data_IF_532099689577
#
_entry.id   IF_532099689577
#
_cell.length_a   1.000
_cell.length_b   1.000
_cell.length_c   1.000
_cell.angle_alpha   90.00
_cell.angle_beta   90.00
_cell.angle_gamma   90.00
#
_symmetry.space_group_name_H-M   'P 1'
#
loop_
_entity.id
_entity.type
_entity.pdbx_description
1 polymer ?
#
# COMPACT_ATOMS: atom_id res chain seq x y z
N UNK A 1 -0.09 -62.93 37.79
CA UNK A 1 0.20 -61.54 37.64
C UNK A 1 0.50 -60.52 36.54
N UNK A 2 -0.61 -60.92 35.50
CA UNK A 2 -0.73 -60.05 34.10
C UNK A 2 -1.56 -59.04 33.74
N UNK A 3 -2.69 -58.86 34.55
CA UNK A 3 -3.42 -57.89 34.27
C UNK A 3 -3.57 -56.28 35.01
N UNK A 4 -2.39 -56.42 35.53
CA UNK A 4 -1.71 -54.80 36.09
C UNK A 4 -1.01 -54.19 35.22
N UNK A 5 -0.34 -54.67 34.34
CA UNK A 5 0.23 -53.63 32.97
C UNK A 5 -1.00 -53.69 31.94
N UNK A 6 -1.59 -54.12 31.77
CA UNK A 6 -2.88 -53.55 30.34
C UNK A 6 -3.58 -52.49 31.11
N UNK A 7 -4.03 -52.10 31.89
CA UNK A 7 -4.41 -50.72 32.22
C UNK A 7 -3.91 -49.75 32.43
N UNK A 8 -2.55 -49.78 33.12
CA UNK A 8 -1.69 -48.85 32.79
C UNK A 8 -1.32 -48.10 31.56
N UNK A 9 -1.56 -48.95 30.64
CA UNK A 9 -0.67 -48.74 29.15
C UNK A 9 -2.02 -47.91 28.80
N UNK A 10 -3.46 -48.42 28.63
CA UNK A 10 -4.32 -48.02 28.48
C UNK A 10 -4.75 -46.23 28.83
N UNK A 11 -4.33 -46.03 30.76
CA UNK A 11 -4.66 -44.72 30.82
C UNK A 11 -3.44 -43.98 30.16
N UNK A 12 -2.37 -44.54 30.15
CA UNK A 12 -1.54 -43.16 29.25
C UNK A 12 -2.21 -42.70 28.38
N UNK A 13 -2.27 -44.06 27.11
CA UNK A 13 -2.86 -43.66 25.67
C UNK A 13 -4.21 -42.73 26.29
N UNK A 14 -5.04 -42.84 27.25
CA UNK A 14 -5.61 -41.54 27.32
C UNK A 14 -5.05 -40.00 28.05
N UNK A 15 -4.62 -40.08 28.49
CA UNK A 15 -3.74 -39.28 29.26
C UNK A 15 -3.05 -38.35 27.42
N UNK A 16 -2.23 -38.93 27.14
CA UNK A 16 -1.84 -38.47 25.71
C UNK A 16 -2.45 -37.65 24.82
N UNK A 17 -3.97 -38.85 24.50
CA UNK A 17 -4.64 -38.29 23.29
C UNK A 17 -5.20 -36.67 24.33
N UNK A 18 -5.82 -36.98 25.62
CA UNK A 18 -6.04 -35.87 26.44
C UNK A 18 -5.30 -34.08 26.06
N UNK A 19 -4.38 -34.27 25.92
CA UNK A 19 -3.08 -33.46 26.21
C UNK A 19 -2.89 -32.73 24.80
N UNK A 20 -3.55 -33.64 24.03
CA UNK A 20 -3.54 -32.90 22.61
C UNK A 20 -4.40 -32.14 21.63
N UNK A 21 -5.59 -32.44 22.47
CA UNK A 21 -6.96 -31.51 22.25
C UNK A 21 -7.11 -30.05 23.39
N UNK A 22 -5.77 -29.85 23.74
CA UNK A 22 -5.66 -29.02 24.47
C UNK A 22 -4.52 -27.63 23.67
N UNK A 23 -4.09 -28.21 23.10
CA UNK A 23 -3.23 -27.19 22.24
C UNK A 23 -3.15 -26.84 20.73
N UNK A 24 -4.55 -26.89 20.60
CA UNK A 24 -5.19 -26.68 19.16
C UNK A 24 -6.16 -25.87 18.98
N UNK A 25 -6.45 -24.60 19.38
CA UNK A 25 -7.06 -23.75 18.97
C UNK A 25 -6.86 -22.40 19.75
N UNK A 26 -5.78 -21.79 19.40
CA UNK A 26 -5.37 -20.55 19.80
C UNK A 26 -5.25 -20.03 17.91
N UNK A 27 -6.34 -20.28 17.12
CA UNK A 27 -6.41 -19.35 15.99
C UNK A 27 -6.28 -18.08 16.39
N UNK A 28 -5.63 -17.54 16.78
CA UNK A 28 -6.11 -16.54 16.84
C UNK A 28 -5.38 -15.75 15.31
N UNK A 29 -6.73 -15.26 14.59
CA UNK A 29 -6.74 -14.65 13.82
C UNK A 29 -6.64 -13.04 14.18
N UNK A 30 -4.88 -12.48 14.87
CA UNK A 30 -4.85 -11.44 14.72
C UNK A 30 -4.90 -11.27 12.83
N UNK A 31 -5.93 -10.34 12.74
CA UNK A 31 -6.18 -9.39 11.54
C UNK A 31 -5.24 -8.59 11.89
N UNK A 32 -4.07 -8.47 11.87
CA UNK A 32 -2.63 -7.41 11.42
C UNK A 32 -2.96 -6.98 10.10
N UNK A 33 -3.80 -5.78 10.63
CA UNK A 33 -4.26 -5.09 9.61
C UNK A 33 -3.09 -5.04 8.37
N UNK A 34 -3.12 -5.28 7.44
CA UNK A 34 -1.47 -5.12 6.29
C UNK A 34 -1.54 -3.70 6.18
N UNK A 35 -0.68 -2.99 6.84
CA UNK A 35 0.20 -1.94 6.93
C UNK A 35 1.39 -1.37 5.36
N UNK A 36 1.12 -2.36 4.87
CA UNK A 36 2.12 -2.59 3.71
C UNK A 36 2.52 -1.10 3.37
N UNK A 37 1.30 -1.04 2.32
CA UNK A 37 0.85 -0.04 1.79
C UNK A 37 1.31 1.59 2.43
N UNK A 38 1.11 1.90 3.73
CA UNK A 38 1.64 3.10 4.14
C UNK A 38 3.40 2.93 4.84
N UNK A 39 4.05 2.07 4.48
CA UNK A 39 5.46 1.93 5.19
C UNK A 39 6.15 3.24 4.31
N UNK A 40 7.27 3.72 5.32
CA UNK A 40 7.88 4.63 5.36
C UNK A 40 6.71 6.07 5.42
N UNK A 41 5.68 5.93 5.15
CA UNK A 41 5.07 7.22 5.72
C UNK A 41 4.90 8.62 6.79
N UNK A 42 4.88 9.44 6.70
CA UNK A 42 5.14 10.64 8.02
C UNK A 42 3.85 10.89 8.02
N UNK A 43 2.75 10.68 7.60
CA UNK A 43 1.22 10.97 8.18
C UNK A 43 0.89 9.89 8.46
N UNK A 44 -0.53 9.97 9.50
CA UNK A 44 -1.57 8.68 9.86
C UNK A 44 -2.04 9.03 8.81
N UNK A 45 -2.42 7.93 7.92
CA UNK A 45 -3.47 7.68 6.87
C UNK A 45 -4.65 6.96 7.33
N UNK A 46 -6.04 7.55 7.09
CA UNK A 46 -6.81 6.53 6.80
C UNK A 46 -6.40 5.18 5.76
N UNK A 47 -7.18 4.21 6.51
CA UNK A 47 -7.38 3.07 5.32
C UNK A 47 -8.09 3.30 4.19
N UNK A 48 -9.29 3.66 3.80
CA UNK A 48 -9.95 4.36 3.32
C UNK A 48 -9.69 5.63 2.36
N UNK A 49 -9.26 5.61 1.06
CA UNK A 49 -8.66 6.76 0.92
C UNK A 49 -9.06 6.61 -0.90
N UNK A 50 -9.06 8.04 -1.50
CA UNK A 50 -9.11 8.64 -2.65
C UNK A 50 -7.76 9.63 -3.37
N UNK A 51 -7.52 9.40 -4.02
CA UNK A 51 -6.31 10.45 -4.65
C UNK A 51 -6.66 11.50 -5.66
N UNK A 52 -6.49 12.39 -5.71
CA UNK A 52 -6.78 13.77 -6.54
C UNK A 52 -5.87 14.29 -6.89
N UNK A 53 -5.74 13.84 -8.59
CA UNK A 53 -4.13 14.56 -9.04
C UNK A 53 -4.60 15.87 -9.58
N UNK A 54 -3.74 16.86 -9.13
CA UNK A 54 -4.07 18.20 -10.26
C UNK A 54 -2.93 18.26 -11.17
N UNK A 55 -3.28 18.86 -12.17
CA UNK A 55 -2.58 18.80 -13.34
C UNK A 55 -1.73 20.41 -12.67
N UNK A 56 -1.91 21.34 -12.38
CA UNK A 56 -0.99 22.87 -12.03
C UNK A 56 -1.34 23.02 -13.43
N UNK A 57 -0.64 24.71 -13.39
CA UNK A 57 -0.73 25.05 -14.69
C UNK A 57 0.69 25.14 -15.64
N UNK A 58 0.77 24.73 -16.95
CA UNK A 58 1.43 24.44 -17.79
C UNK A 58 2.84 25.56 -17.30
N UNK A 59 3.68 25.13 -17.28
CA UNK A 59 5.21 25.18 -17.42
C UNK A 59 5.12 26.18 -15.60
N UNK A 60 5.09 25.75 -14.65
CA UNK A 60 4.25 26.30 -13.36
C UNK A 60 4.73 25.63 -12.47
N UNK A 61 5.49 24.31 -12.49
CA UNK A 61 5.64 23.17 -11.48
C UNK A 61 5.21 23.02 -10.54
N UNK A 62 3.36 23.25 -10.49
CA UNK A 62 2.63 23.14 -9.70
C UNK A 62 1.49 22.07 -9.37
N UNK A 63 1.94 20.75 -10.21
CA UNK A 63 1.16 19.57 -9.82
C UNK A 63 1.31 19.54 -8.47
N UNK A 64 -0.07 19.03 -7.99
CA UNK A 64 -0.16 18.14 -6.96
C UNK A 64 -1.03 17.02 -6.91
N UNK A 65 -0.54 16.39 -5.54
CA UNK A 65 -1.48 15.14 -5.51
C UNK A 65 -2.07 15.36 -4.05
N UNK A 66 -3.45 15.52 -4.35
CA UNK A 66 -3.93 15.48 -2.80
C UNK A 66 -4.76 13.71 -2.55
N UNK A 67 -4.96 13.81 -0.94
CA UNK A 67 -5.37 12.74 -0.18
C UNK A 67 -7.23 13.44 -0.06
N UNK A 68 -8.58 12.71 -0.54
CA UNK A 68 -9.53 12.90 0.24
C UNK A 68 -9.88 11.51 0.98
N UNK A 69 -10.56 11.39 2.19
CA UNK A 69 -10.84 10.55 2.91
C UNK A 69 -12.57 10.75 2.73
N UNK A 70 -13.03 9.55 1.78
CA UNK A 70 -14.46 9.35 1.08
C UNK A 70 -14.98 9.20 2.37
N UNK A 71 -14.95 9.04 3.47
CA UNK A 71 -16.09 8.41 4.71
C UNK A 71 -16.19 9.99 5.64
N UNK A 72 -15.50 11.07 5.50
CA UNK A 72 -15.75 12.34 5.94
C UNK A 72 -15.74 13.05 5.27
N UNK A 73 -15.54 13.43 3.71
CA UNK A 73 -16.01 14.29 2.75
C UNK A 73 -15.40 15.30 3.17
N UNK A 74 -13.99 15.48 4.12
CA UNK A 74 -13.16 16.42 4.14
C UNK A 74 -11.98 16.17 3.15
N UNK A 75 -11.91 16.95 2.41
CA UNK A 75 -10.33 17.19 1.41
C UNK A 75 -9.52 17.55 2.46
N UNK A 76 -8.29 16.55 2.38
CA UNK A 76 -6.77 17.24 2.83
C UNK A 76 -6.46 18.34 2.19
N UNK A 77 -6.26 19.08 2.95
CA UNK A 77 -5.74 20.28 2.98
C UNK A 77 -3.86 20.97 2.68
N UNK A 78 -3.48 19.35 2.62
CA UNK A 78 -2.27 19.40 2.22
C UNK A 78 -2.25 18.82 1.24
N UNK A 79 -0.93 19.00 0.14
CA UNK A 79 -0.15 17.62 -0.83
C UNK A 79 0.40 16.83 -0.23
N UNK A 80 0.03 15.90 -0.61
CA UNK A 80 0.06 14.80 0.25
C UNK A 80 1.30 14.64 -0.34
N UNK A 81 1.69 14.52 -1.93
CA UNK A 81 3.15 14.22 -2.05
C UNK A 81 3.91 14.87 -1.93
N UNK A 82 3.68 16.11 -1.88
CA UNK A 82 5.07 17.12 -1.19
C UNK A 82 5.07 16.69 0.57
N UNK A 83 4.05 16.77 0.77
CA UNK A 83 4.67 16.12 2.43
C UNK A 83 5.13 15.32 2.99
N UNK A 84 5.25 13.53 2.14
CA UNK A 84 5.44 13.02 2.07
C UNK A 84 7.08 12.55 1.85
N UNK A 85 7.17 13.31 0.48
CA UNK A 85 8.54 13.32 -0.18
C UNK A 85 8.98 14.76 -0.11
N UNK A 86 8.74 15.94 0.46
CA UNK A 86 9.98 16.84 0.92
C UNK A 86 9.89 17.85 -0.35
N UNK A 87 9.69 16.93 -1.62
CA UNK A 87 9.82 18.00 -3.00
C UNK A 87 7.81 18.11 -3.19
N UNK A 88 8.32 18.80 -4.76
CA UNK A 88 6.99 19.16 -5.48
C UNK A 88 6.86 18.20 -6.72
N UNK A 89 5.41 17.59 -6.79
CA UNK A 89 5.18 17.02 -7.70
C UNK A 89 6.26 16.81 -9.37
N UNK A 90 5.75 17.91 -9.85
CA UNK A 90 6.36 18.65 -11.01
C UNK A 90 5.60 19.58 -11.94
N UNK A 91 5.80 19.48 -13.12
CA UNK A 91 4.72 20.64 -13.97
C UNK A 91 4.30 19.30 -14.76
N UNK A 92 2.57 19.68 -15.18
CA UNK A 92 1.64 19.09 -15.72
C UNK A 92 1.44 17.44 -15.47
N UNK A 93 0.99 17.44 -14.10
CA UNK A 93 1.03 15.71 -14.51
C UNK A 93 -0.49 15.68 -14.63
N UNK A 94 -0.57 14.91 -15.74
CA UNK A 94 -1.53 14.29 -16.54
C UNK A 94 -2.71 13.13 -16.20
N UNK A 95 -1.91 11.76 -15.46
CA UNK A 95 -2.20 10.48 -15.60
C UNK A 95 -1.94 10.05 -14.15
N UNK A 96 -2.76 9.00 -14.05
CA UNK A 96 -2.46 8.14 -12.60
C UNK A 96 -3.05 6.86 -12.65
N UNK A 97 -2.84 5.99 -12.56
CA UNK A 97 -3.11 5.26 -12.12
C UNK A 97 -2.52 3.97 -10.93
N UNK A 98 -3.67 3.36 -10.18
CA UNK A 98 -2.98 2.45 -9.01
C UNK A 98 -3.25 0.52 -9.52
N UNK A 99 -2.05 0.23 -9.20
CA UNK A 99 -1.70 -1.14 -9.51
C UNK A 99 -1.42 -2.25 -8.48
N UNK A 100 -1.81 -2.98 -7.51
CA UNK A 100 -1.03 -3.45 -6.78
C UNK A 100 -0.53 -2.50 -5.35
N UNK A 101 -1.43 -2.42 -5.48
CA UNK A 101 -1.58 -1.43 -3.75
C UNK A 101 -0.30 -0.41 -4.10
N UNK A 102 0.34 -0.04 -5.42
CA UNK A 102 1.44 1.03 -5.60
C UNK A 102 0.56 2.23 -6.71
N UNK A 103 0.53 3.60 -6.77
CA UNK A 103 0.28 4.37 -7.65
C UNK A 103 1.51 5.13 -8.13
N UNK A 104 1.23 4.98 -9.81
CA UNK A 104 1.83 5.67 -10.92
C UNK A 104 1.46 6.85 -11.28
N UNK A 105 2.27 8.04 -11.62
CA UNK A 105 1.89 8.91 -11.88
C UNK A 105 2.92 10.01 -13.21
N UNK A 106 2.13 9.95 -14.14
CA UNK A 106 3.26 10.64 -15.32
C UNK A 106 2.78 11.64 -14.95
N UNK A 107 3.90 12.83 -15.23
CA UNK A 107 4.37 14.20 -15.12
C UNK A 107 5.02 14.80 -16.39
N UNK A 108 3.90 14.85 -17.26
CA UNK A 108 4.06 15.23 -18.69
C UNK A 108 5.73 16.12 -18.90
N UNK A 109 5.30 17.38 -18.93
CA UNK A 109 6.54 18.47 -18.98
C UNK A 109 7.69 18.69 -17.82
N UNK A 110 7.95 17.51 -16.59
CA UNK A 110 8.62 16.95 -16.41
C UNK A 110 9.50 16.24 -17.12
N UNK A 111 8.72 15.41 -17.86
CA UNK A 111 9.24 14.04 -18.49
C UNK A 111 10.12 12.90 -17.34
N UNK A 112 8.40 12.70 -16.57
CA UNK A 112 8.55 11.94 -15.73
C UNK A 112 7.35 11.02 -15.22
N UNK A 113 8.14 9.47 -14.84
CA UNK A 113 7.05 8.63 -14.12
C UNK A 113 7.72 8.19 -12.93
N UNK A 114 6.51 8.51 -11.92
CA UNK A 114 6.74 8.27 -10.28
C UNK A 114 5.73 7.20 -10.15
N UNK A 115 6.54 6.22 -9.66
CA UNK A 115 6.35 5.05 -8.26
C UNK A 115 5.65 4.97 -7.09
N UNK A 116 4.51 5.37 -6.21
CA UNK A 116 4.53 5.72 -5.01
C UNK A 116 3.84 4.32 -4.64
N UNK A 117 3.72 4.30 -3.30
CA UNK A 117 3.13 3.60 -2.41
C UNK A 117 1.71 3.82 -2.03
N UNK A 118 0.99 3.24 -1.59
CA UNK A 118 -0.72 3.52 -1.11
C UNK A 118 -1.08 4.74 -0.41
N UNK A 119 0.15 4.95 0.30
CA UNK A 119 0.78 6.62 0.84
C UNK A 119 0.94 7.79 0.56
N UNK A 120 1.58 7.88 -0.77
CA UNK A 120 2.18 8.78 -1.42
C UNK A 120 3.31 8.63 -1.55
N UNK A 121 4.01 8.25 -1.12
CA UNK A 121 5.80 7.94 -0.40
C UNK A 121 6.35 7.70 -1.72
N UNK A 122 7.28 8.62 -2.59
CA UNK A 122 7.89 7.92 -3.42
C UNK A 122 8.58 6.61 -3.30
N UNK A 123 8.42 5.30 -4.25
CA UNK A 123 9.18 4.23 -3.99
C UNK A 123 10.27 4.00 -5.50
N UNK A 124 9.87 5.10 -6.60
CA UNK A 124 11.24 5.54 -7.67
C UNK A 124 10.59 6.03 -8.69
N UNK A 125 11.17 6.50 -9.27
CA UNK A 125 11.42 7.77 -10.48
C UNK A 125 11.95 7.40 -11.49
N UNK A 126 11.44 7.05 -12.79
CA UNK A 126 11.76 7.23 -14.12
C UNK A 126 12.05 8.33 -15.03
N UNK A 127 12.57 8.82 -15.50
CA UNK A 127 13.08 10.31 -16.45
C UNK A 127 13.37 9.36 -17.82
N UNK A 128 12.14 10.14 -18.50
CA UNK A 128 12.22 10.24 -20.21
C UNK A 128 13.11 11.14 -20.37
N UNK A 129 13.78 10.82 -21.79
CA UNK A 129 14.71 11.34 -22.32
C UNK A 129 13.99 12.64 -23.43
N UNK A 130 14.81 13.47 -23.71
CA UNK A 130 13.91 14.25 -24.55
C UNK A 130 13.37 14.34 -25.51
N UNK A 131 13.88 13.07 -26.09
CA UNK A 131 13.35 12.91 -27.83
C UNK A 131 12.69 11.51 -27.73
N UNK A 132 12.46 11.46 -26.64
CA UNK A 132 11.26 10.45 -26.66
C UNK A 132 9.79 11.17 -26.50
N UNK A 133 9.81 12.78 -25.98
CA UNK A 133 8.84 13.63 -25.97
C UNK A 133 8.14 13.64 -24.60
N UNK A 134 7.14 14.14 -24.17
CA UNK A 134 6.67 14.35 -23.25
C UNK A 134 5.40 12.88 -23.08
N UNK A 135 5.58 11.68 -21.79
CA UNK A 135 4.47 10.90 -21.59
C UNK A 135 3.35 11.83 -21.14
N UNK A 136 2.12 11.68 -21.75
CA UNK A 136 0.72 12.02 -21.50
C UNK A 136 -0.60 11.07 -20.56
N UNK A 137 -0.16 9.53 -20.82
CA UNK A 137 -1.15 8.77 -20.32
C UNK A 137 -0.50 7.48 -19.60
N UNK A 138 -1.01 6.63 -18.99
CA UNK A 138 -0.75 5.65 -18.90
C UNK A 138 -1.48 4.70 -18.90
N UNK A 139 -1.17 3.36 -19.25
CA UNK A 139 -2.21 2.14 -18.80
C UNK A 139 -1.67 0.90 -18.63
N UNK A 140 -1.91 0.47 -17.70
CA UNK A 140 -1.75 -1.10 -17.48
C UNK A 140 -2.40 -2.56 -18.68
N UNK A 141 -1.39 -3.51 -18.45
CA UNK A 141 -2.27 -4.68 -19.64
C UNK A 141 -1.68 -6.03 -18.67
N UNK A 142 -2.73 -6.53 -18.14
CA UNK A 142 -1.91 -7.93 -17.21
C UNK A 142 -0.94 -7.90 -16.16
N UNK A 143 -0.72 -6.25 -15.72
CA UNK A 143 0.35 -7.10 -14.26
C UNK A 143 1.28 -6.30 -15.41
N UNK A 144 1.64 -5.47 -16.52
CA UNK A 144 2.70 -4.92 -16.90
C UNK A 144 2.81 -3.90 -17.28
#
# INVERSE_FOLDING_TARGET
MKMKKMKLRSLFMAIICGLMIAAGFTSCSDDEEDNSWKEGSKVDLPQYRAFVLSEGGYGKNNSHLFFVNPQTDQPFENDIYLTQNGKGLGDTANDMIEEDGNIYVVVNVSRKLLKLNGSGVQLAEYSFDEKLGEPRFICEEDGK
#
